data_IF_095016174497
#
_entry.id   IF_095016174497
#
_cell.length_a   1.000
_cell.length_b   1.000
_cell.length_c   1.000
_cell.angle_alpha   90.00
_cell.angle_beta   90.00
_cell.angle_gamma   90.00
#
_symmetry.space_group_name_H-M   'P 1'
#
loop_
_entity.id
_entity.type
_entity.pdbx_description
1 polymer ?
#
# COMPACT_ATOMS: atom_id res chain seq x y z
N UNK A 1 -7.55 21.66 -9.92
CA UNK A 1 -7.91 20.70 -8.67
C UNK A 1 -8.39 21.32 -7.53
N UNK A 2 -8.94 21.51 -6.66
CA UNK A 2 -9.42 22.87 -5.78
C UNK A 2 -8.52 22.06 -4.58
N UNK A 3 -8.39 23.06 -3.55
CA UNK A 3 -7.70 22.92 -1.93
C UNK A 3 -8.52 21.81 -1.55
N UNK A 4 -9.37 21.49 -1.60
CA UNK A 4 -10.27 20.34 -0.99
C UNK A 4 -10.07 19.04 -1.72
N UNK A 5 -9.65 18.66 -2.88
CA UNK A 5 -8.99 17.41 -3.63
C UNK A 5 -7.65 17.10 -3.28
N UNK A 6 -7.05 18.36 -3.28
CA UNK A 6 -5.59 17.81 -2.71
C UNK A 6 -5.26 17.54 -1.43
N UNK A 7 -6.17 18.54 -1.10
CA UNK A 7 -6.21 17.34 1.07
C UNK A 7 -6.88 16.12 0.95
N UNK A 8 -7.80 15.77 0.48
CA UNK A 8 -8.41 14.40 0.53
C UNK A 8 -7.57 13.54 -0.20
N UNK A 9 -6.86 13.77 -1.11
CA UNK A 9 -5.55 12.96 -2.21
C UNK A 9 -4.49 12.56 -1.20
N UNK A 10 -3.97 13.71 -0.63
CA UNK A 10 -3.36 13.56 0.83
C UNK A 10 -3.60 12.50 2.41
N UNK A 11 -4.69 13.22 2.65
CA UNK A 11 -5.29 11.93 3.24
C UNK A 11 -5.73 10.82 3.11
N UNK A 12 -5.72 10.16 1.90
CA UNK A 12 -5.85 8.73 1.08
C UNK A 12 -4.99 8.40 0.70
N UNK A 13 -3.43 8.64 0.32
CA UNK A 13 -2.49 8.60 0.22
C UNK A 13 -1.48 8.55 1.67
N UNK A 14 -1.66 8.90 2.59
CA UNK A 14 -1.03 8.79 4.34
C UNK A 14 -1.75 7.70 4.92
N UNK A 15 -3.74 7.59 4.97
CA UNK A 15 -4.22 6.32 4.82
C UNK A 15 -3.51 4.88 4.09
N UNK A 16 -3.29 4.83 3.06
CA UNK A 16 -3.00 3.93 2.32
C UNK A 16 -1.56 3.33 2.61
N UNK A 17 -0.47 4.69 2.71
CA UNK A 17 0.52 4.04 3.45
C UNK A 17 0.66 3.56 4.85
N UNK A 18 0.08 4.04 6.05
CA UNK A 18 -0.19 3.32 7.42
C UNK A 18 -1.21 1.95 6.84
N UNK A 19 -2.06 1.90 6.73
CA UNK A 19 -2.78 0.35 5.82
C UNK A 19 -1.69 -0.38 5.92
N UNK A 20 -0.56 0.00 4.62
CA UNK A 20 0.25 -0.84 4.15
C UNK A 20 1.45 -1.39 5.03
N UNK A 21 1.41 -0.57 5.70
CA UNK A 21 2.84 -0.85 6.46
C UNK A 21 2.47 -1.54 7.80
N UNK A 22 1.21 -1.25 8.26
CA UNK A 22 0.83 -1.78 9.10
C UNK A 22 0.76 -2.95 9.22
N UNK A 23 -0.16 -3.27 7.49
CA UNK A 23 -0.69 -5.03 7.66
C UNK A 23 1.05 -5.75 6.87
N UNK A 24 1.88 -5.30 6.46
CA UNK A 24 3.00 -5.46 6.04
C UNK A 24 4.03 -5.98 7.16
N UNK A 25 3.92 -4.86 8.22
CA UNK A 25 4.92 -5.04 9.60
C UNK A 25 4.35 -6.48 10.41
N UNK A 26 2.71 -6.44 10.28
CA UNK A 26 2.20 -7.59 10.85
C UNK A 26 2.25 -9.00 10.44
N UNK A 27 2.86 -9.22 9.03
CA UNK A 27 3.05 -10.36 8.44
C UNK A 27 4.59 -10.88 8.65
N UNK A 28 5.15 -9.69 8.75
CA UNK A 28 6.73 -9.52 8.44
C UNK A 28 7.04 -9.86 10.06
N UNK A 29 6.75 -9.90 11.35
CA UNK A 29 6.66 -10.37 12.44
C UNK A 29 6.04 -11.74 12.41
N UNK A 30 5.11 -12.25 12.13
CA UNK A 30 4.51 -13.55 12.01
C UNK A 30 5.40 -14.05 10.96
N UNK A 31 5.71 -13.92 9.81
CA UNK A 31 6.96 -14.83 9.23
C UNK A 31 8.13 -15.28 9.92
N UNK A 32 8.84 -13.93 10.56
CA UNK A 32 10.08 -14.19 11.74
C UNK A 32 10.07 -14.72 12.35
N UNK A 33 8.79 -14.89 13.00
CA UNK A 33 8.48 -16.01 14.47
C UNK A 33 8.29 -17.00 13.89
N UNK A 34 8.10 -17.24 12.70
CA UNK A 34 6.92 -18.96 12.06
C UNK A 34 8.35 -19.39 11.74
N UNK A 35 9.19 -18.99 11.13
CA UNK A 35 10.80 -19.49 10.26
C UNK A 35 11.99 -19.05 11.38
N UNK A 36 11.82 -18.59 12.51
CA UNK A 36 12.85 -18.32 13.43
C UNK A 36 14.67 -19.22 13.33
N UNK A 37 14.32 -20.69 13.18
CA UNK A 37 15.28 -21.86 13.08
C UNK A 37 16.05 -21.29 12.06
N UNK A 38 15.06 -21.06 10.95
CA UNK A 38 15.46 -21.07 9.26
C UNK A 38 16.41 -19.42 9.59
N UNK A 39 15.58 -18.72 9.99
CA UNK A 39 16.89 -17.26 9.76
C UNK A 39 17.78 -17.07 10.54
N UNK A 40 17.79 -18.26 11.86
CA UNK A 40 18.80 -18.68 12.64
C UNK A 40 20.40 -19.20 11.63
N UNK A 41 19.64 -20.33 11.04
CA UNK A 41 20.63 -21.20 10.57
C UNK A 41 21.10 -20.23 9.32
N UNK A 42 20.32 -19.18 8.32
CA UNK A 42 20.82 -18.49 6.94
C UNK A 42 21.82 -17.65 7.86
N UNK A 43 21.48 -17.00 8.91
CA UNK A 43 22.15 -15.85 9.58
C UNK A 43 23.81 -16.56 9.70
N UNK A 44 24.54 -17.40 9.84
CA UNK A 44 25.65 -18.36 9.48
C UNK A 44 26.07 -18.48 8.73
N UNK A 45 25.84 -18.47 7.34
CA UNK A 45 26.63 -18.46 6.45
C UNK A 45 26.89 -17.30 5.26
N UNK A 46 26.10 -16.29 5.35
CA UNK A 46 25.50 -15.07 4.34
C UNK A 46 26.16 -14.06 4.83
N UNK A 47 27.35 -14.16 5.55
CA UNK A 47 27.80 -12.49 5.58
C UNK A 47 26.95 -11.15 6.03
N UNK A 48 26.30 -11.32 6.67
CA UNK A 48 25.43 -10.13 7.16
C UNK A 48 24.15 -10.26 6.90
N UNK A 49 23.00 -10.43 8.44
CA UNK A 49 21.56 -10.43 8.53
C UNK A 49 20.96 -9.30 8.02
N UNK A 50 21.45 -7.95 7.89
CA UNK A 50 20.87 -6.99 6.60
C UNK A 50 20.54 -6.85 5.64
N UNK A 51 21.84 -7.61 4.72
CA UNK A 51 21.76 -7.49 3.49
C UNK A 51 20.72 -8.27 2.69
N UNK A 52 20.79 -9.63 3.14
CA UNK A 52 19.88 -10.67 2.59
C UNK A 52 18.53 -10.42 2.75
N UNK A 53 18.51 -9.78 4.51
CA UNK A 53 17.08 -9.37 4.96
C UNK A 53 16.23 -8.04 3.55
N UNK A 54 17.55 -7.31 3.71
CA UNK A 54 16.86 -6.07 2.48
C UNK A 54 16.97 -6.94 0.94
N UNK A 55 17.39 -7.45 0.29
CA UNK A 55 16.60 -8.14 -0.80
C UNK A 55 15.72 -9.38 -0.83
N UNK A 56 15.48 -9.72 0.43
CA UNK A 56 14.37 -10.79 0.62
C UNK A 56 13.40 -10.17 0.97
N UNK A 57 13.11 -9.19 1.91
CA UNK A 57 11.95 -8.78 1.93
C UNK A 57 11.71 -7.39 0.95
N UNK A 58 12.49 -7.18 0.25
CA UNK A 58 12.19 -5.97 -0.28
C UNK A 58 11.24 -6.17 -2.02
N UNK A 59 12.12 -7.73 -2.37
CA UNK A 59 11.18 -8.43 -3.48
C UNK A 59 9.79 -8.85 -2.78
N UNK A 60 10.05 -9.60 -1.53
CA UNK A 60 8.75 -10.50 -1.01
C UNK A 60 7.30 -8.89 -0.78
N UNK A 61 7.99 -7.97 0.03
CA UNK A 61 7.08 -6.31 -0.05
C UNK A 61 6.85 -5.89 -1.17
N UNK A 62 7.37 -5.72 -2.09
CA UNK A 62 6.64 -5.74 -3.91
C UNK A 62 5.54 -6.83 -4.67
N UNK A 63 6.25 -7.92 -4.20
CA UNK A 63 5.15 -9.43 -4.44
C UNK A 63 3.64 -8.81 -3.75
N UNK A 64 3.78 -8.70 -2.47
CA UNK A 64 2.65 -8.47 -1.46
C UNK A 64 1.88 -7.01 -1.51
N UNK A 65 2.69 -6.42 -2.30
CA UNK A 65 2.17 -5.23 -2.71
C UNK A 65 1.19 -5.51 -3.96
N UNK A 66 1.52 -6.14 -4.60
CA UNK A 66 0.66 -5.98 -5.87
C UNK A 66 -0.07 -7.39 -5.79
N UNK A 67 -0.01 -8.20 -5.28
CA UNK A 67 -1.53 -9.02 -4.98
C UNK A 67 -2.58 -7.92 -3.98
N UNK A 68 -1.94 -7.05 -2.86
CA UNK A 68 -2.88 -6.81 -1.95
C UNK A 68 -3.33 -4.75 -1.92
N UNK A 69 -2.76 -4.78 -2.77
CA UNK A 69 -2.62 -3.06 -3.63
C UNK A 69 -4.56 -2.80 -3.51
N UNK A 70 -5.10 -3.68 -4.39
CA UNK A 70 -6.31 -3.29 -4.74
C UNK A 70 -7.39 -2.94 -3.24
N UNK A 71 -7.14 -4.31 -2.80
CA UNK A 71 -7.77 -4.52 -1.17
C UNK A 71 -6.93 -2.88 -0.29
N UNK A 72 -5.97 -2.67 -0.20
CA UNK A 72 -5.53 -1.31 0.23
C UNK A 72 -6.53 -0.04 -0.57
N UNK A 73 -6.59 -0.03 -1.65
CA UNK A 73 -6.87 1.36 -2.28
C UNK A 73 -8.43 1.16 -1.81
N UNK A 74 -9.13 0.54 -1.50
CA UNK A 74 -10.63 0.00 -1.66
C UNK A 74 -10.68 0.56 0.00
N UNK A 75 -10.05 0.14 0.85
CA UNK A 75 -9.98 0.41 2.49
C UNK A 75 -9.47 1.80 2.54
N UNK A 76 -8.15 2.50 2.11
CA UNK A 76 -8.25 3.57 1.99
C UNK A 76 -8.86 4.84 1.73
N UNK A 77 -9.85 4.59 0.39
CA UNK A 77 -11.14 5.28 -0.19
C UNK A 77 -12.14 5.37 0.99
N UNK A 78 -12.57 3.85 1.33
CA UNK A 78 -13.73 3.44 2.37
C UNK A 78 -13.75 4.55 3.12
N UNK A 79 -12.08 4.76 4.27
CA UNK A 79 -11.13 5.16 5.35
C UNK A 79 -11.96 6.89 5.04
N UNK A 80 -11.28 7.30 3.76
CA UNK A 80 -11.06 8.57 3.59
C UNK A 80 -12.74 9.14 3.83
N UNK A 81 -13.43 8.42 2.85
CA UNK A 81 -15.11 8.66 3.14
C UNK A 81 -15.78 8.72 4.23
N UNK A 82 -15.10 7.82 4.89
CA UNK A 82 -15.58 7.47 6.57
C UNK A 82 -14.96 8.80 7.40
N UNK A 83 -13.82 8.82 6.81
CA UNK A 83 -12.95 10.38 8.00
C UNK A 83 -13.94 11.69 7.71
N UNK A 84 -13.91 12.50 6.11
CA UNK A 84 -14.90 13.13 5.99
C UNK A 84 -16.26 13.48 6.70
N UNK A 85 -17.03 11.70 6.86
CA UNK A 85 -18.61 11.97 7.45
C UNK A 85 -18.58 12.32 8.98
N UNK A 86 -17.49 11.56 9.26
CA UNK A 86 -17.05 11.99 11.19
C UNK A 86 -16.82 13.20 11.11
N UNK A 87 -16.13 13.76 10.58
CA UNK A 87 -15.61 15.63 10.67
C UNK A 87 -16.87 16.34 9.93
N UNK A 88 -18.09 15.86 9.84
CA UNK A 88 -18.72 16.65 9.29
C UNK A 88 -18.66 17.70 8.34
N UNK A 89 -17.21 17.50 7.42
CA UNK A 89 -17.11 18.12 6.42
C UNK A 89 -17.94 17.74 5.02
N UNK A 90 -18.29 16.57 4.98
CA UNK A 90 -19.19 15.99 4.03
C UNK A 90 -20.80 16.95 3.93
N UNK A 91 -21.03 17.15 5.36
CA UNK A 91 -22.38 17.82 5.58
C UNK A 91 -22.00 19.14 5.07
N UNK A 92 -20.58 19.96 5.75
CA UNK A 92 -20.64 21.08 5.22
C UNK A 92 -20.97 21.66 3.71
N UNK A 93 -20.15 20.31 2.94
CA UNK A 93 -20.08 20.84 1.66
C UNK A 93 -21.48 20.42 1.34
N UNK A 94 -22.07 19.79 1.43
CA UNK A 94 -23.48 19.36 0.95
C UNK A 94 -24.54 20.99 0.82
N UNK A 95 -23.97 21.59 2.14
CA UNK A 95 -25.24 22.78 2.42
C UNK A 95 -24.91 23.52 1.41
N UNK A 96 -23.09 23.75 1.20
CA UNK A 96 -22.73 24.34 0.33
C UNK A 96 -22.91 24.71 -1.04
N UNK A 97 -24.20 23.36 -1.37
CA UNK A 97 -24.16 22.83 -2.57
C UNK A 97 -23.38 21.94 -3.42
N UNK A 98 -22.30 21.46 -3.12
CA UNK A 98 -21.29 21.21 -4.05
C UNK A 98 -22.02 19.22 -3.48
N UNK A 99 -21.94 18.90 -5.09
CA UNK A 99 -22.35 17.72 -5.16
C UNK A 99 -21.44 16.26 -4.50
N UNK A 100 -21.74 15.55 -4.03
CA UNK A 100 -21.33 14.48 -3.20
C UNK A 100 -19.83 14.30 -4.18
N UNK A 101 -20.58 13.93 -5.62
CA UNK A 101 -20.17 12.83 -6.53
C UNK A 101 -18.93 13.71 -6.73
N UNK A 102 -18.44 14.85 -6.56
CA UNK A 102 -17.35 15.17 -6.64
C UNK A 102 -16.59 15.21 -5.70
N UNK A 103 -16.69 14.35 -4.29
CA UNK A 103 -15.83 13.86 -3.38
C UNK A 103 -15.37 12.68 -3.91
N UNK A 104 -16.09 11.53 -4.93
CA UNK A 104 -15.17 10.40 -5.43
C UNK A 104 -14.44 10.36 -6.58
N UNK A 105 -15.24 11.85 -7.46
CA UNK A 105 -13.91 11.62 -8.13
C UNK A 105 -12.48 11.62 -7.94
N UNK A 106 -11.58 12.08 -7.22
CA UNK A 106 -10.21 12.34 -6.88
C UNK A 106 -9.77 11.28 -6.01
N UNK A 107 -10.79 10.73 -5.34
CA UNK A 107 -10.20 9.39 -5.09
C UNK A 107 -10.59 8.04 -5.93
N UNK A 108 -11.40 7.94 -6.90
CA UNK A 108 -11.26 7.19 -7.70
C UNK A 108 -9.78 7.56 -8.82
N UNK A 109 -9.44 8.50 -9.10
CA UNK A 109 -8.44 8.88 -9.92
C UNK A 109 -6.88 8.90 -9.20
N UNK A 110 -7.27 8.49 -7.81
CA UNK A 110 -6.22 8.48 -7.09
C UNK A 110 -5.99 7.11 -6.59
N UNK A 111 -7.16 6.33 -7.24
CA UNK A 111 -6.56 4.98 -6.90
C UNK A 111 -6.58 3.94 -8.44
N UNK A 112 -6.67 4.99 -9.17
CA UNK A 112 -6.47 3.84 -10.54
C UNK A 112 -4.89 5.00 -10.64
N UNK A 113 -4.48 5.79 -10.03
CA UNK A 113 -3.29 5.61 -10.62
C UNK A 113 -2.15 4.58 -9.57
N UNK A 114 -3.13 4.64 -8.17
CA UNK A 114 -2.17 3.89 -7.57
C UNK A 114 -2.26 2.51 -8.31
N UNK A 115 -3.16 1.79 -9.13
CA UNK A 115 -3.17 0.46 -9.75
C UNK A 115 -2.38 0.57 -11.26
N UNK A 116 -2.67 1.77 -11.52
CA UNK A 116 -1.28 1.91 -12.75
C UNK A 116 0.23 1.96 -12.86
N UNK A 117 0.41 2.13 -11.43
CA UNK A 117 1.82 2.17 -10.67
C UNK A 117 2.26 0.37 -10.06
N UNK A 118 1.10 0.04 -9.29
CA UNK A 118 1.06 -1.30 -9.43
C UNK A 118 1.18 -2.38 -10.54
N UNK A 119 0.62 -1.83 -11.80
CA UNK A 119 0.68 -2.41 -12.71
C UNK A 119 2.20 -2.53 -13.59
N UNK A 120 2.90 -0.93 -13.51
CA UNK A 120 3.96 -0.79 -14.09
C UNK A 120 4.97 -1.82 -13.05
N UNK A 121 5.11 -1.65 -12.13
CA UNK A 121 5.77 -2.54 -11.03
C UNK A 121 5.71 -3.98 -11.11
N UNK A 122 4.46 -4.42 -11.44
CA UNK A 122 4.51 -5.95 -11.96
C UNK A 122 5.07 -6.09 -13.19
N UNK A 123 5.02 -5.34 -14.07
CA UNK A 123 5.45 -5.51 -15.69
C UNK A 123 7.30 -4.91 -15.50
N UNK A 124 7.38 -4.51 -14.76
CA UNK A 124 8.88 -3.84 -14.46
C UNK A 124 9.77 -5.09 -13.49
N UNK A 125 9.30 -5.70 -12.94
CA UNK A 125 9.78 -6.11 -12.11
C UNK A 125 9.62 -8.14 -12.11
N UNK A 126 8.16 -8.14 -12.64
CA UNK A 126 8.29 -9.91 -13.34
C UNK A 126 9.35 -10.26 -13.99
N UNK A 127 10.17 -9.46 -14.94
CA UNK A 127 11.36 -10.33 -15.52
C UNK A 127 12.47 -10.31 -14.66
N UNK A 128 12.71 -9.81 -13.81
CA UNK A 128 13.53 -9.66 -12.96
C UNK A 128 13.90 -10.78 -11.69
N UNK A 129 12.21 -11.35 -11.47
CA UNK A 129 12.31 -12.23 -10.39
C UNK A 129 11.95 -13.91 -11.37
N UNK A 130 11.84 -13.74 -12.62
CA UNK A 130 11.24 -15.28 -13.31
C UNK A 130 13.22 -15.63 -13.29
N UNK A 131 14.30 -14.98 -13.74
CA UNK A 131 15.45 -15.41 -13.29
C UNK A 131 16.19 -16.28 -12.57
N UNK A 132 15.85 -15.47 -10.90
CA UNK A 132 15.74 -16.24 -9.88
C UNK A 132 15.09 -17.47 -9.53
N UNK A 133 14.52 -17.61 -10.15
CA UNK A 133 13.25 -19.06 -9.50
C UNK A 133 13.80 -20.32 -10.30
N UNK A 134 14.82 -20.10 -11.54
CA UNK A 134 14.34 -21.19 -12.44
C UNK A 134 16.13 -21.86 -12.49
N UNK A 135 16.64 -21.32 -11.59
CA UNK A 135 17.80 -22.38 -10.95
C UNK A 135 17.26 -22.71 -9.73
#
# INVERSE_FOLDING_TARGET
MTRFDRYLLRFFVKVLIILFISISGLTMVIDVFSNFTEFAQYGKEGGGIGQVLLEYYGARILAFFDRTNALFCLLAAVFSIAWLQRTNEMTALLAAGIPEQRVAKPLVIASLAIALLAAANRELMLPNYRDKLSR
#
